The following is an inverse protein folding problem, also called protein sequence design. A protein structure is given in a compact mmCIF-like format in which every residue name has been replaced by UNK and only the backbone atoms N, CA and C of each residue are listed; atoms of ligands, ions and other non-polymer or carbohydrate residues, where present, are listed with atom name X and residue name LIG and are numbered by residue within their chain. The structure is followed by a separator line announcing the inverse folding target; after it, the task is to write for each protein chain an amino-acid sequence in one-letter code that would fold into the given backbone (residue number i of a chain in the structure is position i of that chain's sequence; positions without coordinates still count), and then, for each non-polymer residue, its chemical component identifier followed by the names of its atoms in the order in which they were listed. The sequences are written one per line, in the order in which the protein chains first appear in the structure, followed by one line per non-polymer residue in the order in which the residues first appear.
data_IF_272427004168
#
_entry.id   IF_272427004168
#
_cell.length_a   1.000
_cell.length_b   1.000
_cell.length_c   1.000
_cell.angle_alpha   90.00
_cell.angle_beta   90.00
_cell.angle_gamma   90.00
#
_symmetry.space_group_name_H-M   'P 1'
#
loop_
_entity.id
_entity.type
_entity.pdbx_description
1 polymer ?
#
# COMPACT_ATOMS: atom_id res chain seq x y z
N UNK A 1 -25.30 26.63 -29.32
CA UNK A 1 -24.03 26.33 -29.78
C UNK A 1 -22.93 26.52 -28.12
N UNK A 2 -22.73 27.91 -27.85
CA UNK A 2 -21.66 28.39 -26.84
C UNK A 2 -22.25 27.67 -25.27
N UNK A 3 -23.88 27.49 -25.32
CA UNK A 3 -24.01 27.10 -24.30
C UNK A 3 -24.16 25.28 -23.76
N UNK A 4 -24.75 25.17 -24.97
CA UNK A 4 -24.87 23.40 -24.83
C UNK A 4 -22.97 23.38 -24.40
N UNK A 5 -21.98 23.65 -24.99
CA UNK A 5 -20.55 23.65 -24.96
C UNK A 5 -20.06 23.18 -23.35
N UNK A 6 -21.07 24.81 -23.11
CA UNK A 6 -20.59 25.29 -21.34
C UNK A 6 -20.96 23.99 -20.52
N UNK A 7 -22.65 23.54 -20.60
CA UNK A 7 -23.40 22.60 -19.90
C UNK A 7 -22.51 21.20 -20.04
N UNK A 8 -22.23 20.85 -21.21
CA UNK A 8 -21.35 19.68 -21.45
C UNK A 8 -20.01 19.52 -20.92
N UNK A 9 -19.45 20.82 -20.74
CA UNK A 9 -18.56 20.64 -19.74
C UNK A 9 -18.21 20.70 -18.37
N UNK A 10 -19.05 21.79 -17.91
CA UNK A 10 -19.52 22.05 -16.23
C UNK A 10 -20.30 20.13 -15.62
N UNK A 11 -20.77 19.32 -16.82
CA UNK A 11 -21.40 17.92 -16.52
C UNK A 11 -20.15 17.11 -16.42
N UNK A 12 -18.90 17.25 -17.18
CA UNK A 12 -18.23 16.58 -17.03
C UNK A 12 -16.80 16.69 -16.14
N UNK A 13 -16.91 18.24 -15.55
CA UNK A 13 -16.06 18.65 -14.54
C UNK A 13 -17.19 17.75 -13.21
N UNK A 14 -18.08 17.97 -12.85
CA UNK A 14 -18.86 18.01 -11.53
C UNK A 14 -18.92 15.87 -11.78
N UNK A 15 -18.75 15.28 -12.91
CA UNK A 15 -18.46 13.92 -12.75
C UNK A 15 -16.84 13.45 -12.26
N UNK A 16 -16.10 14.29 -12.72
CA UNK A 16 -14.52 13.95 -12.97
C UNK A 16 -14.18 14.50 -11.37
N UNK A 17 -14.93 15.57 -10.60
CA UNK A 17 -14.59 16.27 -8.95
C UNK A 17 -14.90 14.85 -8.54
N UNK A 18 -16.14 14.51 -8.48
CA UNK A 18 -16.97 13.31 -7.74
C UNK A 18 -16.17 12.54 -7.74
N UNK A 19 -15.61 11.84 -8.66
CA UNK A 19 -14.35 10.54 -8.61
C UNK A 19 -13.06 10.51 -7.95
N UNK A 20 -12.37 12.20 -8.18
CA UNK A 20 -11.01 12.73 -7.52
C UNK A 20 -11.75 12.23 -6.00
N UNK A 21 -12.72 12.75 -5.15
CA UNK A 21 -12.96 12.94 -3.83
C UNK A 21 -13.59 11.62 -3.50
N UNK A 22 -14.13 10.94 -4.40
CA UNK A 22 -13.70 9.49 -4.05
C UNK A 22 -12.46 8.34 -4.05
N UNK A 23 -11.90 8.45 -4.58
CA UNK A 23 -10.66 8.34 -4.80
C UNK A 23 -9.27 9.03 -3.76
N UNK A 24 -9.61 10.37 -3.82
CA UNK A 24 -8.77 10.23 -2.22
C UNK A 24 -9.38 10.18 -0.86
N UNK A 25 -10.62 9.86 -0.84
CA UNK A 25 -10.90 9.36 0.67
C UNK A 25 -10.20 8.13 0.70
N UNK A 26 -10.82 7.07 -0.41
CA UNK A 26 -10.15 5.65 -0.53
C UNK A 26 -8.56 5.61 -0.26
N UNK A 27 -7.87 6.60 -0.49
CA UNK A 27 -6.34 6.78 -0.83
C UNK A 27 -6.19 7.00 0.83
N UNK A 28 -6.93 7.86 1.70
CA UNK A 28 -6.23 8.09 3.39
C UNK A 28 -7.24 7.11 3.76
N UNK A 29 -7.98 6.35 3.85
CA UNK A 29 -8.18 5.17 4.34
C UNK A 29 -7.59 4.05 4.20
N UNK A 30 -6.57 3.67 3.16
CA UNK A 30 -5.82 2.88 2.75
C UNK A 30 -4.47 3.01 3.73
N UNK A 31 -4.30 4.44 3.09
CA UNK A 31 -3.00 4.75 3.66
C UNK A 31 -2.98 4.71 5.44
N UNK A 32 -4.16 4.92 5.55
CA UNK A 32 -4.46 4.62 7.55
C UNK A 32 -3.94 3.63 7.59
N UNK A 33 -5.13 2.39 6.86
CA UNK A 33 -4.73 0.83 7.17
C UNK A 33 -3.73 0.54 7.40
N UNK A 34 -2.85 1.02 6.56
CA UNK A 34 -0.93 0.63 6.01
C UNK A 34 -1.01 1.19 7.10
N UNK A 35 -0.68 2.13 7.84
CA UNK A 35 0.47 2.83 8.51
C UNK A 35 0.46 2.01 9.75
N UNK A 36 -1.16 1.19 10.14
CA UNK A 36 -1.28 0.94 11.53
C UNK A 36 -1.03 -0.54 11.44
N UNK A 37 -1.16 -1.37 10.19
CA UNK A 37 -1.37 -2.59 9.84
C UNK A 37 0.46 -2.75 9.41
N UNK A 38 1.52 -1.86 8.71
CA UNK A 38 2.76 -1.75 8.81
C UNK A 38 3.74 -1.72 9.98
N UNK A 39 2.80 -1.05 11.11
CA UNK A 39 3.67 -1.28 12.63
C UNK A 39 3.72 -2.72 12.93
N UNK A 40 2.52 -3.58 13.27
CA UNK A 40 2.43 -4.61 14.00
C UNK A 40 3.19 -5.63 13.25
N UNK A 41 3.13 -5.79 11.66
CA UNK A 41 3.55 -6.60 10.64
C UNK A 41 5.35 -6.22 11.36
N UNK A 42 5.61 -5.23 10.63
CA UNK A 42 7.13 -5.04 10.77
C UNK A 42 7.59 -5.15 12.54
N UNK A 43 6.94 -5.11 13.44
CA UNK A 43 7.32 -5.58 14.71
C UNK A 43 7.43 -6.95 14.88
N UNK A 44 6.72 -7.39 14.34
CA UNK A 44 6.22 -9.11 14.60
C UNK A 44 6.87 -9.71 13.46
N UNK A 45 7.36 -9.48 12.22
CA UNK A 45 8.13 -10.15 11.46
C UNK A 45 9.94 -10.12 11.73
N UNK A 46 10.24 -8.64 12.45
CA UNK A 46 11.24 -8.40 13.17
C UNK A 46 11.82 -9.28 14.24
N UNK A 47 10.81 -9.16 15.17
CA UNK A 47 11.43 -10.11 16.25
C UNK A 47 10.94 -11.71 15.64
N UNK A 48 10.44 -12.00 15.00
CA UNK A 48 10.02 -13.44 14.53
C UNK A 48 11.92 -13.68 13.37
N UNK A 49 12.31 -12.76 12.87
CA UNK A 49 13.71 -12.76 12.30
C UNK A 49 14.78 -13.22 13.18
N UNK A 50 14.50 -11.79 13.82
CA UNK A 50 15.69 -12.07 15.61
C UNK A 50 15.53 -13.00 16.30
N UNK A 51 14.50 -13.52 16.49
CA UNK A 51 14.10 -15.08 17.13
C UNK A 51 14.91 -16.18 16.63
N UNK A 52 14.84 -16.33 15.06
CA UNK A 52 14.82 -17.10 14.06
C UNK A 52 16.96 -17.33 14.50
N UNK A 53 17.31 -15.73 13.98
CA UNK A 53 18.73 -15.48 14.13
C UNK A 53 19.64 -15.87 15.57
N UNK A 54 19.01 -15.59 16.58
CA UNK A 54 18.97 -15.99 17.78
C UNK A 54 18.96 -17.36 18.22
N UNK A 55 18.13 -17.97 18.00
CA UNK A 55 18.18 -19.08 18.25
C UNK A 55 18.52 -20.60 17.17
N UNK A 56 19.68 -19.84 16.29
CA UNK A 56 20.41 -20.61 14.97
C UNK A 56 21.98 -20.14 16.13
N UNK A 57 22.24 -19.09 16.37
CA UNK A 57 23.44 -18.62 17.54
C UNK A 57 23.43 -19.52 18.60
N UNK A 58 22.22 -19.57 18.78
CA UNK A 58 22.77 -20.71 20.58
C UNK A 58 22.46 -21.64 20.04
N UNK A 59 23.03 -22.54 18.97
CA UNK A 59 22.54 -23.25 18.71
C UNK A 59 21.75 -24.56 19.18
N UNK A 60 20.57 -24.21 18.93
CA UNK A 60 19.36 -24.93 19.91
C UNK A 60 18.45 -25.28 18.92
N UNK A 61 19.00 -24.95 18.03
CA UNK A 61 18.08 -25.47 16.40
C UNK A 61 18.72 -25.80 14.92
N UNK A 62 18.32 -26.76 14.57
CA UNK A 62 19.40 -27.63 13.64
C UNK A 62 19.22 -25.93 12.19
N UNK A 63 20.46 -25.99 11.86
CA UNK A 63 20.27 -25.11 10.61
C UNK A 63 19.72 -24.81 9.82
N UNK A 64 18.43 -26.17 9.26
CA UNK A 64 17.22 -26.25 8.27
C UNK A 64 16.49 -25.72 9.21
N UNK A 65 15.76 -25.87 9.86
CA UNK A 65 14.72 -25.36 10.97
C UNK A 65 14.84 -23.84 11.32
N UNK A 66 16.00 -23.14 11.51
CA UNK A 66 16.27 -21.91 11.65
C UNK A 66 15.87 -21.31 10.45
N UNK A 67 16.43 -21.58 9.49
CA UNK A 67 16.15 -21.31 7.86
C UNK A 67 15.00 -20.80 7.53
N UNK A 68 14.28 -22.54 8.52
CA UNK A 68 11.99 -21.80 7.68
C UNK A 68 11.63 -20.98 8.56
N UNK A 69 12.19 -21.34 9.97
CA UNK A 69 11.31 -19.79 10.55
C UNK A 69 11.90 -18.68 10.28
N UNK A 70 13.14 -18.53 9.64
CA UNK A 70 13.81 -17.35 9.00
C UNK A 70 12.94 -16.73 7.40
N UNK A 71 12.34 -17.84 7.03
CA UNK A 71 11.67 -17.93 5.56
C UNK A 71 10.62 -17.29 6.42
N UNK A 72 9.71 -17.48 6.77
CA UNK A 72 8.30 -17.49 7.60
C UNK A 72 8.47 -16.08 7.74
N UNK A 73 9.20 -15.47 9.00
CA UNK A 73 9.44 -14.61 9.76
C UNK A 73 9.70 -13.15 8.59
N UNK A 74 10.69 -13.56 7.73
CA UNK A 74 10.95 -12.81 5.87
C UNK A 74 9.77 -12.75 5.32
N UNK A 75 8.88 -13.54 5.20
CA UNK A 75 7.80 -13.51 4.32
C UNK A 75 6.54 -12.80 5.12
N UNK A 76 5.84 -12.61 6.00
CA UNK A 76 5.71 -11.53 7.20
C UNK A 76 6.31 -10.30 6.99
N UNK A 77 7.28 -10.16 6.95
CA UNK A 77 7.95 -8.74 6.91
C UNK A 77 7.67 -8.04 5.86
N UNK A 78 7.83 -8.64 4.61
CA UNK A 78 7.25 -8.26 3.48
C UNK A 78 5.71 -7.98 3.50
N UNK A 79 4.73 -8.46 3.78
CA UNK A 79 3.28 -8.12 3.78
C UNK A 79 3.33 -6.58 3.49
N UNK A 80 3.88 -6.24 4.18
CA UNK A 80 3.29 -4.57 4.43
C UNK A 80 4.16 -3.78 3.53
N UNK A 81 5.20 -4.12 2.86
CA UNK A 81 5.81 -3.94 1.72
C UNK A 81 4.99 -4.01 0.26
N UNK A 82 4.47 -5.07 0.26
CA UNK A 82 3.56 -5.38 -0.83
C UNK A 82 2.59 -4.52 -0.33
N UNK A 83 1.75 -4.49 0.38
CA UNK A 83 1.15 -3.21 0.40
C UNK A 83 0.61 -1.72 0.04
N UNK A 84 2.10 -1.31 0.66
CA UNK A 84 2.50 -0.38 0.43
C UNK A 84 2.69 0.28 -1.47
N UNK A 85 3.56 -0.63 -1.96
CA UNK A 85 3.06 -1.11 -3.50
C UNK A 85 1.88 -0.64 -4.27
N UNK A 86 0.82 -1.37 -3.74
CA UNK A 86 -0.62 -0.48 -3.95
C UNK A 86 -0.84 1.01 -3.61
N UNK A 87 -0.08 1.05 -2.61
CA UNK A 87 -0.95 2.87 -2.47
C UNK A 87 -0.20 3.38 -3.69
N UNK A 88 0.98 3.12 -3.90
CA UNK A 88 1.80 3.88 -4.54
C UNK A 88 1.52 4.15 -6.28
N UNK A 89 0.87 2.51 -6.57
CA UNK A 89 -0.02 2.31 -7.64
C UNK A 89 -1.23 3.77 -7.48
N UNK A 90 -2.17 3.38 -6.51
CA UNK A 90 -2.98 4.37 -6.55
C UNK A 90 -2.62 5.67 -6.73
N UNK A 91 -1.76 6.43 -6.24
CA UNK A 91 -1.15 7.57 -5.82
C UNK A 91 -1.09 7.73 -8.23
N UNK A 92 -0.32 6.88 -8.42
CA UNK A 92 0.16 6.71 -9.93
C UNK A 92 -1.22 6.91 -10.82
N UNK A 93 -2.45 6.14 -10.34
CA UNK A 93 -3.50 6.19 -11.02
C UNK A 93 -5.05 7.30 -11.08
N UNK A 94 -4.14 8.32 -9.68
CA UNK A 94 -4.49 9.38 -9.49
C UNK A 94 -4.00 10.54 -10.14
N UNK A 95 -3.14 10.34 -10.44
CA UNK A 95 -1.78 11.01 -11.05
C UNK A 95 -2.20 11.54 -12.67
N UNK A 96 -2.59 9.96 -12.95
CA UNK A 96 -2.66 10.32 -14.85
C UNK A 96 -4.36 10.34 -14.43
N UNK A 97 -5.68 10.27 -13.61
CA UNK A 97 -6.78 10.96 -13.79
C UNK A 97 -6.41 12.59 -13.83
N UNK A 98 -5.34 13.53 -13.10
CA UNK A 98 -5.74 14.38 -12.91
C UNK A 98 -5.00 14.76 -14.29
N UNK A 99 -3.75 14.05 -15.21
CA UNK A 99 -3.32 14.45 -16.28
C UNK A 99 -4.57 14.76 -17.63
N UNK A 100 -5.40 13.72 -17.48
CA UNK A 100 -6.29 14.07 -18.55
C UNK A 100 -7.28 15.59 -18.41
N UNK A 101 -7.43 16.02 -17.21
CA UNK A 101 -7.28 17.78 -17.11
C UNK A 101 -6.40 18.75 -17.83
N UNK A 102 -5.67 18.60 -17.94
CA UNK A 102 -4.36 19.16 -18.50
C UNK A 102 -4.36 19.24 -20.19
N UNK A 103 -5.09 18.22 -20.56
CA UNK A 103 -4.87 17.62 -22.12
C UNK A 103 -6.23 17.94 -22.42
#
# INVERSE_FOLDING_TARGET
MKAIRWLLKSVLVIMTLSLILTVWLIKWFVVFLHHCSAWIFYLLGSVLLATAILSYLMQQSQGMEALQMLIGGFVIFMVPQVVGSVVVFLELAVVMLRQVWYI
#
